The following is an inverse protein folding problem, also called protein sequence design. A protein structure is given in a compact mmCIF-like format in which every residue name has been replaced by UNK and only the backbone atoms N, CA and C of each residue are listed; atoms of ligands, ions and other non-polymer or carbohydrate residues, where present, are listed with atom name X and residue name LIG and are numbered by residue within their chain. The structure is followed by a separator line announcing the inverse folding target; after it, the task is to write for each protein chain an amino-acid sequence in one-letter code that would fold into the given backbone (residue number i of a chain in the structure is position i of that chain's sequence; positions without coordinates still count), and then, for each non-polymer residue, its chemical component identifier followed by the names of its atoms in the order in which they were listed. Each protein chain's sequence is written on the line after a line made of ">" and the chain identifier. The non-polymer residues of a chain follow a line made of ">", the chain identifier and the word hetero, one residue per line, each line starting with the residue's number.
data_IF_332842438217
#
_entry.id   IF_332842438217
#
_cell.length_a   1.000
_cell.length_b   1.000
_cell.length_c   1.000
_cell.angle_alpha   90.00
_cell.angle_beta   90.00
_cell.angle_gamma   90.00
#
_symmetry.space_group_name_H-M   'P 1'
#
loop_
_entity.id
_entity.type
_entity.pdbx_description
1 polymer ?
#
# COMPACT_ATOMS: atom_id res chain seq x y z
N UNK A 1 22.40 -12.66 -11.21
CA UNK A 1 21.87 -12.40 -9.14
C UNK A 1 21.41 -13.55 -8.67
N UNK A 2 21.86 -14.89 -7.91
CA UNK A 2 21.67 -16.23 -7.44
C UNK A 2 20.67 -15.64 -6.21
N UNK A 3 19.55 -15.98 -6.46
CA UNK A 3 18.57 -15.71 -5.31
C UNK A 3 18.88 -16.59 -3.77
N UNK A 4 19.93 -17.44 -4.27
CA UNK A 4 20.36 -18.69 -2.89
C UNK A 4 21.76 -17.21 -2.58
N UNK A 5 22.07 -16.03 -2.74
CA UNK A 5 23.11 -15.86 -1.76
C UNK A 5 22.49 -14.51 -1.30
N UNK A 6 21.16 -14.09 -1.62
CA UNK A 6 20.45 -13.16 -1.07
C UNK A 6 19.35 -13.74 0.09
N UNK A 7 19.72 -14.74 0.15
CA UNK A 7 18.46 -15.74 1.04
C UNK A 7 19.53 -16.72 2.35
N UNK A 8 20.26 -15.04 3.07
CA UNK A 8 20.69 -15.33 4.27
C UNK A 8 20.04 -14.80 5.25
N UNK A 9 20.27 -15.64 6.99
CA UNK A 9 19.47 -15.76 7.89
C UNK A 9 19.36 -14.10 8.06
N UNK A 10 20.30 -13.41 8.19
CA UNK A 10 20.64 -11.93 8.42
C UNK A 10 19.17 -11.13 7.56
N UNK A 11 19.55 -11.54 6.53
CA UNK A 11 18.56 -10.71 5.27
C UNK A 11 17.60 -11.37 5.32
N UNK A 12 16.85 -11.85 5.86
CA UNK A 12 15.17 -12.91 6.19
C UNK A 12 15.27 -12.31 7.71
N UNK A 13 16.15 -12.15 8.56
CA UNK A 13 15.19 -11.43 9.91
C UNK A 13 15.16 -9.70 9.64
N UNK A 14 16.13 -9.85 8.59
CA UNK A 14 16.34 -7.77 8.50
C UNK A 14 14.67 -7.32 7.79
N UNK A 15 14.29 -8.38 6.70
CA UNK A 15 12.86 -8.49 5.72
C UNK A 15 11.85 -8.93 6.94
N UNK A 16 12.05 -9.81 7.81
CA UNK A 16 10.95 -9.64 9.00
C UNK A 16 10.65 -8.40 9.51
N UNK A 17 11.88 -8.47 10.02
CA UNK A 17 11.83 -6.69 10.97
C UNK A 17 11.47 -5.23 10.04
N UNK A 18 11.53 -5.51 8.79
CA UNK A 18 11.03 -4.13 8.16
C UNK A 18 9.19 -4.67 7.88
N UNK A 19 8.76 -5.56 7.73
CA UNK A 19 7.62 -5.97 7.57
C UNK A 19 7.09 -5.48 9.36
N UNK A 20 7.63 -6.01 9.99
CA UNK A 20 6.58 -5.20 11.37
C UNK A 20 7.27 -3.93 11.59
N UNK A 21 8.12 -3.23 10.89
CA UNK A 21 7.92 -1.99 11.57
C UNK A 21 7.02 -1.10 10.55
N UNK A 22 6.53 -1.58 9.36
CA UNK A 22 6.16 -0.84 7.98
C UNK A 22 4.43 -0.98 8.61
N UNK A 23 3.81 -1.24 10.01
CA UNK A 23 2.45 -0.68 9.92
C UNK A 23 1.34 -1.51 9.25
N UNK A 24 1.68 -2.42 8.32
CA UNK A 24 1.14 -3.25 7.40
C UNK A 24 -0.01 -4.08 7.74
N UNK A 25 0.23 -4.75 9.13
CA UNK A 25 -0.26 -5.71 9.73
C UNK A 25 -1.71 -4.51 10.60
N UNK A 26 -0.77 -3.16 10.70
CA UNK A 26 -2.34 -2.46 11.95
C UNK A 26 -2.99 -2.09 11.63
N UNK A 27 -2.88 -1.23 9.95
CA UNK A 27 -3.84 -0.46 9.50
C UNK A 27 -5.16 -1.32 9.37
N UNK A 28 -5.50 -2.63 8.72
CA UNK A 28 -6.78 -3.14 8.47
C UNK A 28 -7.24 -3.60 9.88
N UNK A 29 -6.33 -4.02 10.55
CA UNK A 29 -7.02 -4.72 12.41
C UNK A 29 -7.44 -3.26 13.16
N UNK A 30 -6.69 -2.39 12.80
CA UNK A 30 -7.28 -1.02 13.55
C UNK A 30 -8.45 -0.72 12.80
N UNK A 31 -8.29 -0.44 11.42
CA UNK A 31 -9.93 -0.33 10.54
C UNK A 31 -10.89 -1.12 10.65
N UNK A 32 -10.62 -2.57 10.98
CA UNK A 32 -11.95 -3.46 11.00
C UNK A 32 -12.45 -3.46 12.74
N UNK A 33 -11.02 -3.62 13.74
CA UNK A 33 -11.87 -3.18 15.33
C UNK A 33 -12.66 -1.74 15.50
N UNK A 34 -12.24 -1.05 14.60
CA UNK A 34 -13.00 0.50 14.99
C UNK A 34 -14.31 0.50 13.97
N UNK A 35 -14.82 -0.66 13.10
CA UNK A 35 -16.10 -0.31 12.08
C UNK A 35 -16.93 -1.68 13.39
N UNK A 36 -16.21 -2.55 14.09
CA UNK A 36 -16.95 -3.60 15.05
C UNK A 36 -17.11 -4.52 13.68
N UNK A 37 -16.11 -4.62 12.36
CA UNK A 37 -17.07 -6.25 12.14
C UNK A 37 -17.08 -7.39 12.23
N UNK A 38 -17.39 -8.53 12.03
CA UNK A 38 -17.69 -9.52 12.24
C UNK A 38 -16.64 -10.27 12.02
N UNK A 39 -15.79 -11.07 13.06
CA UNK A 39 -14.58 -12.21 13.07
C UNK A 39 -14.20 -12.31 11.30
N UNK A 40 -15.29 -13.14 10.95
CA UNK A 40 -15.26 -13.86 9.84
C UNK A 40 -15.10 -12.51 8.58
N UNK A 41 -15.60 -11.89 8.83
CA UNK A 41 -15.00 -10.88 7.63
C UNK A 41 -13.98 -9.69 7.73
N UNK A 42 -13.16 -9.35 8.92
CA UNK A 42 -12.38 -8.88 9.48
C UNK A 42 -10.95 -9.64 9.04
N UNK A 43 -11.62 -10.89 9.07
CA UNK A 43 -9.92 -12.09 8.81
C UNK A 43 -10.32 -12.29 7.17
N UNK A 44 -10.92 -11.90 6.59
CA UNK A 44 -10.81 -12.39 5.22
C UNK A 44 -10.50 -10.97 4.74
N UNK A 45 -11.06 -10.00 5.01
CA UNK A 45 -10.80 -8.50 4.72
C UNK A 45 -8.74 -8.33 5.42
N UNK A 46 -8.26 -8.97 6.34
CA UNK A 46 -6.72 -8.98 6.53
C UNK A 46 -6.09 -10.07 5.93
N UNK A 47 -6.82 -11.15 5.81
CA UNK A 47 -5.92 -12.60 4.60
C UNK A 47 -5.29 -11.43 3.21
N UNK A 48 -6.58 -10.73 2.79
CA UNK A 48 -6.72 -10.28 1.37
C UNK A 48 -5.59 -9.80 1.09
N UNK A 49 -5.52 -8.42 1.98
CA UNK A 49 -4.71 -7.52 2.52
C UNK A 49 -3.01 -7.68 2.16
N UNK A 50 -3.08 -8.33 3.42
CA UNK A 50 -1.57 -9.52 3.34
C UNK A 50 -1.07 -10.21 1.75
N UNK A 51 -2.17 -10.87 1.26
CA UNK A 51 -1.52 -11.70 0.46
C UNK A 51 -0.98 -10.51 -1.02
N UNK A 52 -2.33 -9.98 -1.09
CA UNK A 52 -2.11 -8.63 -1.84
C UNK A 52 -1.29 -7.47 -2.03
N UNK A 53 -0.93 -7.39 -0.78
CA UNK A 53 0.67 -6.44 -0.13
C UNK A 53 1.66 -7.34 -0.63
N UNK A 54 1.60 -8.41 0.06
CA UNK A 54 3.01 -9.10 -0.37
C UNK A 54 3.32 -9.52 -1.81
N UNK A 55 2.01 -9.70 -2.90
CA UNK A 55 2.29 -9.62 -4.12
C UNK A 55 2.76 -8.70 -4.85
N UNK A 56 2.47 -7.83 -4.44
CA UNK A 56 2.77 -6.08 -4.77
C UNK A 56 4.54 -6.17 -4.67
N UNK A 57 4.80 -6.51 -3.21
CA UNK A 57 6.13 -6.09 -2.43
C UNK A 57 7.01 -7.12 -3.25
N UNK A 58 6.58 -8.14 -3.76
CA UNK A 58 7.64 -9.45 -4.31
C UNK A 58 7.53 -9.04 -5.52
N UNK A 59 6.35 -7.97 -6.39
CA UNK A 59 7.16 -7.90 -7.76
C UNK A 59 7.62 -6.50 -7.88
N UNK A 60 7.54 -5.43 -7.20
CA UNK A 60 8.22 -4.24 -6.20
C UNK A 60 9.42 -4.94 -6.40
N UNK A 61 9.99 -5.37 -5.39
CA UNK A 61 11.48 -5.85 -5.20
C UNK A 61 12.16 -6.62 -6.14
N UNK A 62 11.23 -7.41 -7.09
CA UNK A 62 12.39 -7.75 -8.35
C UNK A 62 13.08 -7.24 -9.21
N UNK A 63 13.33 -7.45 -10.44
CA UNK A 63 14.17 -6.98 -11.19
C UNK A 63 13.02 -6.26 -11.99
N UNK A 64 12.11 -6.50 -12.32
CA UNK A 64 10.89 -5.48 -12.95
C UNK A 64 10.97 -3.95 -12.40
N UNK A 65 10.63 -3.81 -11.42
CA UNK A 65 10.83 -2.47 -10.62
C UNK A 65 11.98 -1.87 -10.00
N UNK A 66 12.87 -2.70 -9.24
CA UNK A 66 14.13 -2.73 -8.18
C UNK A 66 13.90 -1.79 -7.13
N UNK A 67 12.86 -1.79 -6.68
CA UNK A 67 12.53 -0.98 -5.64
C UNK A 67 12.15 -2.15 -4.08
N UNK A 68 12.85 -2.06 -3.09
CA UNK A 68 13.03 -2.83 -1.80
C UNK A 68 12.30 -2.02 -0.76
N UNK A 69 10.99 -1.87 -1.20
CA UNK A 69 9.47 -1.18 -0.45
C UNK A 69 8.71 -2.08 -0.27
N UNK A 70 8.35 -2.47 1.09
CA UNK A 70 7.34 -2.74 1.75
C UNK A 70 6.30 -2.18 1.27
N UNK A 71 4.58 -2.93 0.38
CA UNK A 71 3.90 -2.17 -0.40
C UNK A 71 2.93 -2.43 0.98
N UNK A 72 2.03 -1.80 1.36
CA UNK A 72 1.17 -1.94 2.13
C UNK A 72 -0.35 -0.86 2.38
N UNK A 73 -1.47 -0.79 3.05
CA UNK A 73 -2.43 -0.03 2.75
C UNK A 73 -1.56 1.38 3.15
N UNK A 74 -2.31 2.45 3.26
CA UNK A 74 -2.31 3.57 3.33
C UNK A 74 -2.96 4.40 4.43
N UNK A 75 -2.49 4.64 5.50
CA UNK A 75 -3.40 5.07 6.92
C UNK A 75 -4.04 6.44 6.08
N UNK A 76 -4.01 7.00 5.08
CA UNK A 76 -4.61 7.96 4.59
C UNK A 76 -5.98 7.82 4.37
N UNK A 77 -6.20 6.59 4.26
CA UNK A 77 -7.54 6.13 4.26
C UNK A 77 -8.59 5.53 4.95
N UNK A 78 -7.91 5.14 6.30
CA UNK A 78 -8.36 4.53 7.22
C UNK A 78 -9.70 5.73 8.01
N UNK A 79 -9.39 6.79 8.05
CA UNK A 79 -10.90 7.41 8.13
C UNK A 79 -11.47 7.73 7.50
N UNK A 80 -11.78 7.27 5.96
CA UNK A 80 -12.54 7.48 5.16
C UNK A 80 -13.22 5.73 4.93
N UNK A 81 -12.65 4.89 5.35
CA UNK A 81 -13.09 3.66 5.50
C UNK A 81 -13.91 2.93 6.75
N UNK A 82 -13.55 3.84 7.46
CA UNK A 82 -13.77 3.59 9.38
C UNK A 82 -15.46 4.50 9.41
N UNK A 83 -15.39 6.26 8.30
CA UNK A 83 -16.75 6.51 8.37
C UNK A 83 -17.68 6.46 7.28
N UNK A 84 -16.98 5.42 6.45
CA UNK A 84 -18.00 4.51 5.20
C UNK A 84 -18.49 3.16 6.61
N UNK A 85 -17.46 2.46 6.97
CA UNK A 85 -18.21 1.52 7.01
C UNK A 85 -19.08 1.53 8.79
N UNK A 86 -19.15 2.32 9.51
CA UNK A 86 -19.89 2.87 10.32
C UNK A 86 -21.48 3.20 10.05
N UNK A 87 -21.08 4.28 8.34
CA UNK A 87 -22.86 4.23 7.41
C UNK A 87 -22.88 3.02 6.72
N UNK A 88 -22.65 1.95 6.88
CA UNK A 88 -23.09 0.41 6.66
C UNK A 88 -22.41 0.66 4.68
N UNK A 89 -21.99 1.40 4.17
CA UNK A 89 -21.61 2.05 2.98
C UNK A 89 -19.81 0.96 2.33
N UNK A 90 -19.37 0.36 3.17
CA UNK A 90 -18.06 -0.50 2.73
C UNK A 90 -18.22 -0.78 1.34
N UNK A 91 -19.11 -1.44 0.89
CA UNK A 91 -19.21 -1.68 -0.53
C UNK A 91 -18.69 -0.56 -1.40
N UNK A 92 -19.00 0.51 -1.01
CA UNK A 92 -19.75 1.82 -2.20
C UNK A 92 -17.83 2.76 -1.60
N UNK A 93 -17.21 2.81 -0.75
CA UNK A 93 -16.13 3.07 -0.53
C UNK A 93 -14.68 1.94 -1.36
N UNK A 94 -15.41 0.94 -1.29
CA UNK A 94 -14.02 0.04 -2.15
C UNK A 94 -14.68 0.63 -3.57
N UNK A 95 -15.71 0.24 -3.84
CA UNK A 95 -15.90 0.61 -5.64
C UNK A 95 -15.04 1.72 -5.49
N UNK A 96 -15.77 2.66 -4.78
CA UNK A 96 -14.87 4.55 -5.21
C UNK A 96 -13.53 4.31 -5.21
N UNK A 97 -12.68 3.47 -4.43
CA UNK A 97 -11.36 3.51 -4.48
C UNK A 97 -10.59 2.68 -5.53
N UNK A 98 -11.30 1.36 -6.04
CA UNK A 98 -11.50 0.85 -7.22
C UNK A 98 -11.07 1.70 -8.36
N UNK A 99 -12.28 2.93 -8.90
CA UNK A 99 -12.34 3.62 -10.00
C UNK A 99 -11.03 4.96 -9.40
N UNK A 100 -11.08 5.29 -8.85
CA UNK A 100 -9.55 6.21 -8.16
C UNK A 100 -8.70 5.70 -8.80
N UNK A 101 -7.86 4.31 -8.30
CA UNK A 101 -6.79 3.77 -8.67
C UNK A 101 -6.97 3.56 -10.22
N UNK A 102 -8.08 3.18 -10.70
CA UNK A 102 -8.23 3.00 -12.47
C UNK A 102 -7.55 4.56 -13.07
N UNK A 103 -8.17 5.61 -12.43
CA UNK A 103 -7.78 6.73 -13.04
C UNK A 103 -6.15 7.26 -12.83
N UNK A 104 -6.04 7.01 -11.31
CA UNK A 104 -4.82 7.40 -10.81
C UNK A 104 -3.79 6.13 -12.09
N UNK A 105 -3.87 5.23 -12.27
CA UNK A 105 -3.03 4.59 -13.19
C UNK A 105 -3.12 5.14 -14.81
N UNK A 106 -3.86 5.46 -15.03
CA UNK A 106 -4.13 6.36 -16.41
C UNK A 106 -3.95 7.05 -16.40
N UNK A 107 -3.58 8.08 -15.42
CA UNK A 107 -2.68 9.36 -15.46
C UNK A 107 -1.06 9.19 -15.12
N UNK A 108 -0.95 8.21 -14.53
CA UNK A 108 0.38 7.84 -14.40
C UNK A 108 0.93 7.17 -16.29
N UNK A 109 0.06 6.13 -16.51
CA UNK A 109 0.75 5.67 -17.84
C UNK A 109 0.36 7.18 -19.16
N UNK A 110 -0.06 8.16 -18.97
CA UNK A 110 -0.14 9.20 -19.41
C UNK A 110 0.74 10.12 -19.04
N UNK A 111 1.47 9.70 -18.37
CA UNK A 111 2.75 11.00 -17.68
C UNK A 111 2.22 12.17 -17.08
N UNK A 112 0.85 12.48 -16.82
CA UNK A 112 0.74 13.75 -16.57
C UNK A 112 0.97 13.82 -15.18
N UNK A 113 1.41 13.29 -14.09
CA UNK A 113 1.78 13.05 -13.28
C UNK A 113 3.10 13.07 -12.87
N UNK A 114 4.12 12.81 -14.41
CA UNK A 114 5.43 13.00 -14.24
C UNK A 114 5.75 14.79 -14.30
N UNK A 115 5.24 15.05 -15.36
CA UNK A 115 4.59 16.43 -15.53
C UNK A 115 4.61 17.35 -14.37
N UNK A 116 3.73 16.92 -13.82
CA UNK A 116 3.25 17.71 -13.05
C UNK A 116 4.30 18.04 -11.46
N UNK A 117 4.54 16.66 -11.25
CA UNK A 117 6.08 16.59 -10.60
C UNK A 117 7.34 17.32 -10.72
N UNK A 118 7.46 17.41 -12.12
CA UNK A 118 8.45 18.32 -12.87
C UNK A 118 8.60 19.62 -12.28
N UNK A 119 6.85 20.51 -12.38
CA UNK A 119 6.61 21.90 -12.50
C UNK A 119 6.58 21.92 -11.32
N UNK A 120 6.24 21.29 -10.42
CA UNK A 120 6.12 21.50 -8.71
C UNK A 120 6.86 21.64 -7.79
N UNK A 121 7.88 20.74 -8.63
CA UNK A 121 9.58 20.96 -7.79
C UNK A 121 10.27 22.10 -8.21
N UNK A 122 10.04 23.17 -9.40
CA UNK A 122 10.83 24.21 -9.60
C UNK A 122 10.48 25.33 -8.45
N UNK A 123 11.54 25.78 -8.31
CA UNK A 123 12.89 25.72 -8.38
C UNK A 123 13.40 26.85 -6.79
N UNK A 124 13.87 25.44 -5.54
CA UNK A 124 14.24 25.87 -4.16
C UNK A 124 15.66 26.32 -4.73
N UNK A 125 16.56 25.89 -5.82
CA UNK A 125 17.81 26.36 -5.93
C UNK A 125 18.25 27.73 -6.94
N UNK A 126 17.04 28.76 -6.57
CA UNK A 126 17.33 29.95 -7.12
C UNK A 126 17.27 31.24 -6.26
N UNK A 127 18.03 30.36 -5.16
CA UNK A 127 18.40 31.17 -3.54
C UNK A 127 19.55 31.26 -3.01
N UNK A 128 20.86 30.94 -4.11
CA UNK A 128 22.16 30.73 -3.19
C UNK A 128 22.60 31.75 -4.28
#
# INVERSE_FOLDING_TARGET
>A
MSIRKELTAQNVLLGFQHVLVSNVWLDPVFVAGAIGLPIALSSNMINAIFIVSGLVTLVQATRLVRLPVVQGPSAAFDALMIAAGTAGMLGAASSSILIASLVFLLLCLTGVIAVSYTHLTLPTNSLV
#
